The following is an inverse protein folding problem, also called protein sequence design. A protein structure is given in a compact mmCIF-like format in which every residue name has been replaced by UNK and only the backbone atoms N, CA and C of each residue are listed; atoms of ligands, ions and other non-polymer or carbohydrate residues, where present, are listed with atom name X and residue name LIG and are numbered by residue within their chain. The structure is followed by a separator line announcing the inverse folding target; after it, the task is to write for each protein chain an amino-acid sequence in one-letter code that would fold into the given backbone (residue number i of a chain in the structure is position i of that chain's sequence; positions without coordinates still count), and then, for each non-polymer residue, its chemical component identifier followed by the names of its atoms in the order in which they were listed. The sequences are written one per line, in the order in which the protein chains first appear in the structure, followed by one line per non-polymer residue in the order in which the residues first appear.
data_IF_254659028126
#
_entry.id   IF_254659028126
#
_cell.length_a   1.000
_cell.length_b   1.000
_cell.length_c   1.000
_cell.angle_alpha   90.00
_cell.angle_beta   90.00
_cell.angle_gamma   90.00
#
_symmetry.space_group_name_H-M   'P 1'
#
loop_
_entity.id
_entity.type
_entity.pdbx_description
1 polymer ?
#
# COMPACT_ATOMS: atom_id res chain seq x y z
N UNK A 1 17.74 1.80 -36.17
CA UNK A 1 17.64 1.06 -35.31
C UNK A 1 17.17 1.60 -33.68
N UNK A 2 17.14 1.03 -33.09
CA UNK A 2 16.25 1.31 -31.86
C UNK A 2 17.59 1.61 -31.34
N UNK A 3 17.20 2.86 -30.45
CA UNK A 3 18.01 3.63 -29.13
C UNK A 3 17.87 2.64 -28.57
N UNK A 4 19.68 1.95 -27.83
CA UNK A 4 19.67 0.91 -26.66
C UNK A 4 20.34 2.08 -25.57
N UNK A 5 19.66 1.55 -24.34
CA UNK A 5 19.57 2.59 -23.19
C UNK A 5 20.65 0.99 -22.47
N UNK A 6 21.91 1.18 -22.07
CA UNK A 6 22.43 0.17 -20.95
C UNK A 6 21.87 0.47 -19.43
N UNK A 7 21.04 -0.93 -19.10
CA UNK A 7 20.96 -0.54 -17.37
C UNK A 7 22.22 -1.35 -16.89
N UNK A 8 22.81 -0.58 -16.54
CA UNK A 8 24.09 -1.29 -15.84
C UNK A 8 23.85 -2.33 -14.05
N UNK A 9 25.05 -3.13 -13.95
CA UNK A 9 24.85 -3.44 -12.39
C UNK A 9 24.99 -2.18 -11.65
N UNK A 10 25.62 -1.59 -11.73
CA UNK A 10 25.69 -0.24 -10.96
C UNK A 10 24.31 0.30 -10.62
N UNK A 11 22.88 0.48 -11.73
CA UNK A 11 21.56 0.60 -11.65
C UNK A 11 20.96 0.14 -10.78
N UNK A 12 21.52 -1.12 -10.64
CA UNK A 12 20.32 -2.64 -10.60
C UNK A 12 21.24 -2.24 -8.76
N UNK A 13 22.05 -1.89 -8.27
CA UNK A 13 22.86 -1.44 -7.08
C UNK A 13 22.14 -0.78 -6.04
N UNK A 14 22.13 0.19 -7.02
CA UNK A 14 21.57 1.51 -6.90
C UNK A 14 20.17 1.27 -6.54
N UNK A 15 19.08 1.27 -7.14
CA UNK A 15 17.99 0.50 -6.90
C UNK A 15 17.78 -0.13 -5.87
N UNK A 16 18.03 -1.16 -5.26
CA UNK A 16 18.35 -2.19 -4.60
C UNK A 16 18.42 -1.25 -2.81
N UNK A 17 19.58 -0.64 -2.78
CA UNK A 17 20.50 -0.18 -1.47
C UNK A 17 19.40 1.14 -1.32
N UNK A 18 18.26 1.82 -2.49
CA UNK A 18 17.73 2.77 -1.93
C UNK A 18 16.24 2.35 -1.56
N UNK A 19 16.35 1.12 -2.14
CA UNK A 19 14.62 0.39 -1.98
C UNK A 19 14.98 -0.07 0.02
N UNK A 20 16.01 -0.38 0.29
CA UNK A 20 16.40 -0.52 1.57
C UNK A 20 16.48 0.10 2.35
N UNK A 21 16.86 1.45 1.89
CA UNK A 21 17.10 2.79 3.12
C UNK A 21 15.80 3.28 2.91
N UNK A 22 14.74 2.97 2.04
CA UNK A 22 13.42 3.47 2.47
C UNK A 22 12.70 3.07 3.81
N UNK A 23 12.34 4.09 4.63
CA UNK A 23 11.52 3.90 5.47
C UNK A 23 10.39 3.00 5.28
N UNK A 24 9.81 2.34 5.86
CA UNK A 24 8.37 1.39 5.64
C UNK A 24 7.42 3.22 5.60
N UNK A 25 6.97 2.96 4.46
CA UNK A 25 5.77 3.90 4.27
C UNK A 25 4.67 2.77 3.87
N UNK A 26 3.47 3.56 4.83
CA UNK A 26 2.21 3.07 4.94
C UNK A 26 1.38 2.72 3.45
N UNK A 27 1.83 3.11 2.31
CA UNK A 27 1.64 3.00 0.88
C UNK A 27 1.92 1.87 -0.22
N UNK A 28 2.97 1.59 0.47
CA UNK A 28 4.07 0.66 -0.52
C UNK A 28 4.89 -0.73 0.13
N UNK A 29 4.58 -1.56 0.01
CA UNK A 29 5.50 -2.66 0.57
C UNK A 29 7.21 -2.60 0.02
N UNK A 30 7.91 -3.57 0.69
CA UNK A 30 9.29 -3.79 0.21
C UNK A 30 9.56 -4.03 -1.14
N UNK A 31 8.38 -4.68 -2.08
CA UNK A 31 8.14 -5.17 -3.51
C UNK A 31 7.97 -3.80 -4.63
N UNK A 32 7.33 -3.27 -3.70
CA UNK A 32 6.69 -1.82 -4.54
C UNK A 32 7.93 -0.74 -4.45
N UNK A 33 8.45 -0.89 -3.49
CA UNK A 33 9.71 -0.25 -3.16
C UNK A 33 11.10 0.20 -4.02
N UNK A 34 10.94 -1.66 -4.51
CA UNK A 34 11.97 -1.80 -5.58
C UNK A 34 11.95 -1.93 -6.76
N UNK A 35 10.79 -2.01 -7.29
CA UNK A 35 10.05 -1.73 -8.60
C UNK A 35 9.99 -0.12 -8.25
N UNK A 36 9.58 0.95 -7.74
CA UNK A 36 9.87 2.15 -7.81
C UNK A 36 11.52 2.91 -7.61
N UNK A 37 11.78 2.62 -7.05
CA UNK A 37 13.81 2.45 -6.88
C UNK A 37 14.27 2.19 -8.62
N UNK A 38 13.67 0.66 -8.77
CA UNK A 38 13.99 0.13 -10.60
C UNK A 38 13.57 1.04 -11.18
N UNK A 39 12.49 1.81 -11.35
CA UNK A 39 12.00 2.54 -12.50
C UNK A 39 12.60 3.43 -12.19
N UNK A 40 12.94 4.44 -11.14
CA UNK A 40 13.97 5.45 -11.43
C UNK A 40 15.42 5.49 -11.87
N UNK A 41 16.35 4.14 -11.39
CA UNK A 41 17.46 4.10 -12.15
C UNK A 41 17.20 3.62 -13.45
N UNK A 42 16.17 3.15 -14.04
CA UNK A 42 15.79 3.29 -15.70
C UNK A 42 15.95 4.49 -16.34
N UNK A 43 15.25 5.95 -15.25
CA UNK A 43 15.03 7.07 -15.98
C UNK A 43 16.38 7.48 -15.58
N UNK A 44 17.23 7.50 -14.75
CA UNK A 44 18.74 7.56 -14.75
C UNK A 44 19.71 7.05 -15.95
N UNK A 45 19.20 5.96 -16.31
CA UNK A 45 19.68 5.35 -17.49
C UNK A 45 20.01 5.62 -18.74
N UNK A 46 18.39 5.85 -18.77
CA UNK A 46 17.78 7.04 -20.52
C UNK A 46 18.36 8.22 -20.45
N UNK A 47 18.27 9.06 -19.31
CA UNK A 47 19.69 10.61 -19.37
C UNK A 47 20.76 10.28 -19.37
N UNK A 48 21.31 9.54 -18.96
CA UNK A 48 22.79 8.89 -19.57
C UNK A 48 22.77 8.55 -20.97
N UNK A 49 22.02 7.70 -21.39
CA UNK A 49 22.14 7.86 -22.74
C UNK A 49 21.78 8.80 -23.56
N UNK A 50 21.14 10.04 -23.01
CA UNK A 50 20.67 11.19 -23.94
C UNK A 50 19.22 11.14 -24.31
N UNK A 51 18.58 9.95 -23.44
CA UNK A 51 17.21 10.13 -23.91
C UNK A 51 16.18 10.79 -22.31
N UNK A 52 15.37 11.25 -22.73
CA UNK A 52 14.32 12.35 -22.14
C UNK A 52 13.21 11.55 -21.67
N UNK A 53 13.25 11.01 -20.19
CA UNK A 53 11.88 10.54 -19.89
C UNK A 53 11.00 11.70 -19.67
N UNK A 54 9.40 11.29 -19.98
CA UNK A 54 8.47 12.29 -19.76
C UNK A 54 8.04 12.48 -18.17
N UNK A 55 7.51 13.38 -17.56
CA UNK A 55 6.76 13.41 -16.54
C UNK A 55 5.18 13.36 -16.70
N UNK A 56 4.39 11.98 -16.73
CA UNK A 56 3.14 12.33 -16.94
C UNK A 56 2.83 10.63 -16.87
N UNK A 57 1.27 10.58 -15.89
CA UNK A 57 0.24 9.21 -15.44
C UNK A 57 0.16 8.66 -17.04
N UNK A 58 0.63 7.71 -17.07
CA UNK A 58 -0.05 6.21 -17.82
C UNK A 58 -0.25 4.87 -17.47
N UNK A 59 -0.86 4.37 -18.08
CA UNK A 59 -1.66 3.33 -18.06
C UNK A 59 -2.26 2.69 -19.07
N UNK A 60 -1.09 2.07 -19.80
CA UNK A 60 -1.43 1.53 -20.98
C UNK A 60 -1.97 0.20 -20.89
N UNK A 61 -2.47 -0.37 -21.97
CA UNK A 61 -3.01 -1.87 -21.68
C UNK A 61 -2.07 -2.50 -22.70
N UNK A 62 -0.87 -3.11 -21.59
CA UNK A 62 0.18 -3.80 -22.17
C UNK A 62 -0.53 -4.97 -23.37
N UNK A 63 -1.00 -5.82 -22.79
CA UNK A 63 -1.71 -7.03 -23.75
C UNK A 63 -1.67 -6.78 -25.00
N UNK A 64 -2.41 -5.67 -25.38
CA UNK A 64 -2.72 -5.03 -26.30
C UNK A 64 -1.70 -4.45 -27.53
N UNK A 65 -0.41 -3.85 -26.54
CA UNK A 65 0.33 -3.37 -27.32
C UNK A 65 1.29 -4.78 -28.34
N UNK A 66 1.83 -3.83 -29.31
CA UNK A 66 2.45 -4.62 -30.03
C UNK A 66 3.98 -4.97 -29.28
N UNK A 67 4.39 -5.86 -28.93
CA UNK A 67 6.16 -5.84 -28.50
C UNK A 67 6.89 -5.81 -29.75
N UNK A 68 7.85 -4.95 -28.79
CA UNK A 68 9.38 -4.38 -29.83
C UNK A 68 9.67 -5.68 -29.96
N UNK A 69 10.32 -6.18 -28.97
CA UNK A 69 11.27 -7.13 -28.87
C UNK A 69 10.86 -8.17 -27.83
N UNK A 70 11.22 -9.57 -28.07
CA UNK A 70 11.00 -10.18 -27.37
C UNK A 70 12.43 -10.99 -27.30
N UNK A 71 13.26 -11.60 -25.70
CA UNK A 71 13.82 -12.04 -25.36
C UNK A 71 13.60 -13.17 -24.55
N UNK A 72 15.15 -13.88 -24.17
CA UNK A 72 14.73 -15.79 -23.75
C UNK A 72 13.91 -15.76 -22.98
N UNK A 73 12.59 -16.37 -22.89
CA UNK A 73 11.66 -16.46 -22.04
C UNK A 73 12.05 -17.45 -20.90
N UNK A 74 11.65 -17.59 -19.70
CA UNK A 74 12.09 -17.79 -18.45
C UNK A 74 11.63 -18.89 -18.43
N UNK A 75 12.36 -20.18 -17.57
CA UNK A 75 11.49 -21.19 -17.91
C UNK A 75 11.39 -21.87 -16.00
N UNK A 76 9.80 -21.93 -15.59
CA UNK A 76 9.91 -22.41 -14.02
C UNK A 76 9.15 -23.77 -13.88
N UNK A 77 9.68 -24.45 -13.18
CA UNK A 77 9.01 -25.65 -12.55
C UNK A 77 8.20 -25.93 -11.83
N UNK A 78 7.01 -26.34 -12.06
CA UNK A 78 5.63 -25.83 -11.14
C UNK A 78 4.91 -27.03 -10.89
N UNK A 79 4.30 -27.62 -9.94
CA UNK A 79 3.62 -28.35 -8.65
C UNK A 79 4.30 -30.04 -8.74
N UNK A 80 3.59 -30.94 -8.09
CA UNK A 80 4.55 -32.04 -8.14
C UNK A 80 4.81 -32.74 -9.25
N UNK A 81 3.85 -32.94 -10.49
CA UNK A 81 4.59 -33.26 -11.84
C UNK A 81 5.76 -32.45 -12.74
N UNK A 82 6.15 -31.18 -11.89
CA UNK A 82 7.19 -30.51 -12.74
C UNK A 82 6.98 -29.82 -14.08
N UNK A 83 5.44 -29.64 -14.13
CA UNK A 83 4.85 -29.02 -15.37
C UNK A 83 6.16 -28.01 -15.77
N UNK A 84 6.58 -27.50 -16.61
CA UNK A 84 7.46 -26.12 -17.49
C UNK A 84 6.72 -25.54 -17.63
N UNK A 85 6.68 -24.35 -17.08
CA UNK A 85 5.83 -22.95 -17.49
C UNK A 85 6.69 -22.48 -18.34
N UNK A 86 6.50 -21.71 -19.24
CA UNK A 86 7.30 -20.61 -19.99
C UNK A 86 6.96 -19.09 -19.55
N UNK A 87 7.54 -18.28 -18.93
CA UNK A 87 7.16 -16.93 -18.59
C UNK A 87 7.95 -16.29 -19.76
N UNK A 88 7.06 -16.00 -21.10
CA UNK A 88 7.42 -15.51 -21.94
C UNK A 88 6.85 -13.86 -22.42
N UNK A 89 7.13 -12.94 -23.03
CA UNK A 89 6.82 -11.59 -23.02
C UNK A 89 5.33 -11.57 -23.21
N UNK A 90 4.30 -12.17 -23.90
CA UNK A 90 3.15 -11.83 -23.86
C UNK A 90 2.51 -12.15 -22.63
N UNK A 91 2.97 -13.54 -21.93
CA UNK A 91 2.63 -13.60 -20.63
C UNK A 91 2.69 -12.59 -19.68
N UNK A 92 4.07 -12.03 -19.49
CA UNK A 92 4.09 -10.59 -18.58
C UNK A 92 3.62 -9.97 -19.25
N UNK A 93 2.85 -9.35 -20.21
CA UNK A 93 2.62 -8.00 -20.82
C UNK A 93 0.97 -8.64 -20.16
N UNK A 94 0.33 -9.57 -20.04
CA UNK A 94 -1.01 -9.92 -19.48
C UNK A 94 -1.10 -9.11 -18.51
N UNK A 95 -0.17 -8.94 -17.19
CA UNK A 95 -0.41 -8.34 -15.67
C UNK A 95 -0.05 -6.99 -15.56
N UNK A 96 -0.07 -6.22 -17.15
CA UNK A 96 0.15 -4.76 -16.88
C UNK A 96 1.41 -4.28 -16.08
N UNK A 97 1.23 -3.25 -15.51
CA UNK A 97 2.49 -2.53 -14.86
C UNK A 97 2.35 -2.01 -13.23
N UNK A 98 1.22 -2.69 -12.69
CA UNK A 98 0.70 -2.20 -11.48
C UNK A 98 1.24 -3.52 -10.28
N UNK A 99 1.68 -3.05 -9.12
CA UNK A 99 2.11 -4.01 -7.94
C UNK A 99 2.09 -5.34 -8.33
N UNK A 100 0.47 -5.71 -8.50
CA UNK A 100 0.42 -7.06 -8.71
C UNK A 100 1.09 -7.70 -10.22
N UNK A 101 1.73 -7.11 -11.25
CA UNK A 101 2.69 -7.98 -11.84
C UNK A 101 3.58 -8.75 -11.53
N UNK A 102 4.75 -7.60 -10.44
CA UNK A 102 5.21 -8.74 -9.54
C UNK A 102 4.83 -9.91 -8.84
N UNK A 103 3.66 -10.08 -8.34
CA UNK A 103 3.73 -11.02 -7.48
C UNK A 103 2.40 -12.40 -8.60
N UNK A 104 2.23 -11.48 -9.49
CA UNK A 104 1.88 -12.56 -11.19
C UNK A 104 2.65 -13.14 -11.62
N UNK A 105 4.15 -12.71 -11.75
CA UNK A 105 5.09 -13.00 -12.76
C UNK A 105 5.89 -14.20 -11.37
N UNK A 106 6.10 -13.74 -10.45
CA UNK A 106 6.27 -14.88 -9.18
C UNK A 106 5.15 -15.70 -8.65
N UNK A 107 4.02 -16.25 -9.34
CA UNK A 107 3.19 -17.24 -8.74
C UNK A 107 3.84 -18.27 -8.24
N UNK A 108 4.83 -18.79 -9.32
CA UNK A 108 5.78 -20.14 -8.64
C UNK A 108 6.58 -20.15 -8.03
N UNK A 109 7.23 -18.76 -7.13
CA UNK A 109 8.31 -18.38 -5.94
C UNK A 109 7.49 -18.77 -4.66
N UNK A 110 6.32 -19.19 -4.99
CA UNK A 110 5.66 -19.84 -3.04
C UNK A 110 5.63 -18.72 -2.47
N UNK A 111 5.75 -18.94 -1.13
CA UNK A 111 5.91 -17.87 0.26
C UNK A 111 6.91 -16.62 -0.31
N UNK A 112 7.97 -16.50 -1.47
CA UNK A 112 8.52 -15.24 -1.83
C UNK A 112 7.68 -14.27 -2.35
N UNK A 113 7.03 -14.69 -3.54
CA UNK A 113 6.07 -14.17 -3.99
C UNK A 113 5.11 -12.98 -3.20
N UNK A 114 4.95 -13.67 -2.36
CA UNK A 114 3.74 -12.85 -1.28
C UNK A 114 4.47 -12.34 0.18
N UNK A 115 5.33 -12.58 0.37
CA UNK A 115 6.02 -11.91 1.63
C UNK A 115 7.57 -10.97 1.35
N UNK A 116 7.02 -9.17 1.09
CA UNK A 116 7.55 -8.68 0.39
C UNK A 116 9.37 -8.42 1.13
N UNK A 117 10.54 -8.95 0.83
CA UNK A 117 11.57 -8.43 1.95
C UNK A 117 12.44 -9.22 0.63
N UNK A 118 13.99 -8.64 0.49
CA UNK A 118 15.20 -8.98 -0.09
C UNK A 118 15.47 -10.01 -0.13
N UNK A 119 15.08 -11.28 0.99
CA UNK A 119 15.27 -12.66 1.07
C UNK A 119 14.65 -13.04 -0.37
N UNK A 120 13.67 -12.81 -1.09
CA UNK A 120 13.07 -13.37 -2.54
C UNK A 120 14.03 -13.44 -3.33
N UNK A 121 15.09 -11.95 -3.42
CA UNK A 121 15.75 -11.67 -4.60
C UNK A 121 17.27 -12.86 -4.74
N UNK A 122 17.17 -13.21 -2.83
CA UNK A 122 18.47 -13.30 -2.25
C UNK A 122 18.58 -15.46 -2.23
N UNK A 123 17.19 -15.60 -2.48
CA UNK A 123 17.21 -17.42 -2.37
C UNK A 123 16.45 -17.57 -3.88
N UNK A 124 15.58 -17.10 -4.38
CA UNK A 124 15.30 -17.48 -5.53
C UNK A 124 15.48 -17.04 -6.64
N UNK A 125 16.02 -17.78 -7.47
CA UNK A 125 17.14 -18.00 -9.01
C UNK A 125 15.68 -17.21 -9.62
N UNK A 126 16.37 -15.99 -10.43
CA UNK A 126 15.27 -15.40 -11.45
C UNK A 126 13.97 -14.80 -10.82
N UNK A 127 14.09 -14.39 -9.54
CA UNK A 127 12.81 -13.94 -9.18
C UNK A 127 12.85 -12.49 -9.82
N UNK A 128 11.38 -11.67 -9.94
CA UNK A 128 11.43 -10.83 -10.82
C UNK A 128 10.89 -9.39 -9.63
N UNK A 129 11.41 -8.25 -10.82
CA UNK A 129 10.47 -7.15 -10.01
C UNK A 129 8.65 -7.20 -11.19
N UNK A 130 8.28 -7.76 -11.59
CA UNK A 130 7.64 -7.33 -12.70
C UNK A 130 8.06 -6.28 -13.62
N UNK A 131 6.76 -6.00 -13.99
CA UNK A 131 6.91 -4.98 -15.53
C UNK A 131 7.43 -3.76 -15.09
N UNK A 132 8.16 -2.69 -15.51
CA UNK A 132 8.47 -1.86 -15.29
C UNK A 132 8.30 -1.13 -16.15
N UNK A 133 7.51 0.51 -16.27
CA UNK A 133 7.17 1.30 -17.69
C UNK A 133 7.46 2.67 -17.05
N UNK A 134 8.80 3.19 -18.03
CA UNK A 134 9.06 4.78 -18.09
C UNK A 134 8.14 5.39 -19.07
N UNK A 135 7.51 6.60 -18.55
CA UNK A 135 6.93 7.31 -19.93
C UNK A 135 8.22 8.23 -20.90
N UNK A 136 7.75 8.06 -21.91
CA UNK A 136 8.72 8.65 -22.93
C UNK A 136 8.46 10.14 -23.52
N UNK A 137 8.99 11.28 -23.56
CA UNK A 137 8.85 12.47 -24.32
C UNK A 137 8.25 11.87 -25.69
N UNK A 138 7.56 12.83 -26.69
CA UNK A 138 7.33 12.70 -27.36
C UNK A 138 7.78 12.82 -28.47
N UNK A 139 8.10 12.29 -29.68
CA UNK A 139 8.94 12.13 -30.68
C UNK A 139 10.48 11.18 -30.48
N UNK A 140 10.07 10.57 -29.35
CA UNK A 140 11.70 9.60 -29.31
C UNK A 140 11.48 8.86 -30.12
N UNK A 141 12.86 8.12 -30.94
CA UNK A 141 13.02 7.19 -32.15
C UNK A 141 12.49 5.81 -30.90
N UNK A 142 12.41 4.67 -31.69
CA UNK A 142 12.40 3.11 -31.31
C UNK A 142 13.20 3.11 -30.11
N UNK A 143 13.28 2.28 -29.45
CA UNK A 143 14.02 2.51 -27.92
C UNK A 143 13.84 0.92 -27.05
N UNK A 144 15.07 0.43 -26.53
CA UNK A 144 15.19 -0.58 -25.74
C UNK A 144 15.59 -0.49 -24.62
N UNK A 145 15.73 -1.00 -23.82
CA UNK A 145 16.92 -1.45 -22.48
C UNK A 145 17.96 -2.35 -22.53
N UNK A 146 18.86 -2.21 -22.18
CA UNK A 146 20.08 -3.45 -22.47
C UNK A 146 20.51 -3.79 -21.09
N UNK A 147 19.93 -4.94 -20.47
CA UNK A 147 20.11 -5.16 -19.34
C UNK A 147 21.56 -5.82 -19.19
N UNK A 148 22.47 -5.30 -17.81
CA UNK A 148 23.19 -5.88 -17.60
C UNK A 148 23.43 -7.10 -16.37
N UNK A 149 24.20 -7.99 -16.64
CA UNK A 149 23.91 -9.00 -15.35
C UNK A 149 24.18 -8.29 -13.86
N UNK A 150 23.53 -8.74 -12.65
CA UNK A 150 22.49 -9.73 -12.91
C UNK A 150 20.93 -10.03 -13.78
N UNK A 151 20.75 -9.19 -13.88
CA UNK A 151 18.96 -8.46 -14.49
C UNK A 151 18.99 -8.78 -15.99
N UNK A 152 18.03 -9.78 -15.79
CA UNK A 152 17.29 -10.09 -17.11
C UNK A 152 15.80 -9.32 -17.83
N UNK A 153 15.90 -9.15 -19.27
CA UNK A 153 14.33 -8.75 -19.21
C UNK A 153 14.07 -9.24 -20.21
N UNK A 154 12.76 -10.10 -19.98
CA UNK A 154 12.03 -10.98 -21.19
C UNK A 154 11.45 -10.46 -22.35
N UNK A 155 11.04 -9.23 -22.15
CA UNK A 155 10.35 -8.73 -23.43
C UNK A 155 10.42 -6.73 -23.26
N UNK A 156 10.36 -6.47 -24.66
CA UNK A 156 10.20 -4.90 -24.67
C UNK A 156 8.86 -4.20 -25.22
N UNK A 157 8.02 -3.24 -24.75
CA UNK A 157 7.28 -2.54 -24.96
C UNK A 157 7.27 -1.19 -25.21
N UNK A 158 7.61 -0.68 -26.77
CA UNK A 158 7.86 0.80 -26.96
C UNK A 158 6.78 1.29 -27.82
N UNK A 159 5.77 1.88 -27.24
CA UNK A 159 4.88 3.42 -27.69
C UNK A 159 5.46 4.66 -27.95
N UNK A 160 6.15 5.03 -29.16
CA UNK A 160 6.67 6.15 -29.74
C UNK A 160 5.80 7.42 -30.00
N UNK A 161 4.40 6.98 -30.11
CA UNK A 161 3.56 7.76 -30.76
C UNK A 161 3.38 9.17 -30.31
N UNK A 162 2.57 9.94 -30.84
CA UNK A 162 1.89 11.49 -30.29
C UNK A 162 2.20 11.59 -28.94
N UNK A 163 2.27 12.83 -28.40
CA UNK A 163 1.33 13.50 -26.89
C UNK A 163 0.34 13.12 -26.45
N UNK A 164 -0.64 12.79 -27.46
CA UNK A 164 -1.96 12.41 -27.21
C UNK A 164 -1.85 11.17 -26.54
N UNK A 165 -1.30 10.18 -27.19
CA UNK A 165 -0.99 8.80 -26.93
C UNK A 165 -0.30 8.45 -25.84
N UNK A 166 0.38 9.58 -25.07
CA UNK A 166 1.27 9.61 -23.75
C UNK A 166 1.85 8.27 -24.10
N UNK A 167 2.85 8.89 -25.09
CA UNK A 167 4.31 7.50 -25.33
C UNK A 167 5.06 7.31 -23.87
N UNK A 168 5.44 5.74 -24.24
CA UNK A 168 6.11 5.49 -22.87
C UNK A 168 6.87 4.31 -23.69
N UNK A 169 7.72 3.53 -23.07
CA UNK A 169 8.57 2.42 -22.81
C UNK A 169 8.04 0.81 -21.93
N UNK A 170 7.94 -0.10 -21.74
CA UNK A 170 8.24 -0.72 -20.96
C UNK A 170 8.88 -2.46 -20.95
N UNK A 171 9.62 -2.28 -19.84
CA UNK A 171 10.63 -3.95 -20.07
C UNK A 171 9.67 -4.98 -18.91
N UNK A 172 9.30 -5.67 -19.81
CA UNK A 172 8.30 -6.83 -19.39
C UNK A 172 9.40 -7.85 -18.78
N UNK A 173 8.74 -8.73 -17.54
CA UNK A 173 9.62 -9.55 -17.22
C UNK A 173 11.17 -8.76 -16.44
N UNK A 174 11.08 -8.13 -15.41
CA UNK A 174 12.30 -7.93 -15.05
C UNK A 174 13.19 -8.76 -14.19
N UNK A 175 14.03 -10.00 -14.05
CA UNK A 175 14.33 -10.70 -13.59
C UNK A 175 15.70 -10.55 -12.84
N UNK A 176 15.87 -11.58 -11.87
CA UNK A 176 17.39 -10.77 -11.29
C UNK A 176 18.13 -12.78 -10.95
N UNK A 177 19.26 -12.90 -11.48
CA UNK A 177 19.56 -13.85 -11.11
C UNK A 177 20.47 -13.90 -10.37
N UNK A 178 19.98 -14.57 -8.82
CA UNK A 178 20.51 -15.10 -7.54
C UNK A 178 21.97 -15.03 -6.84
N UNK A 179 22.91 -15.17 -7.83
CA UNK A 179 23.62 -15.43 -7.13
C UNK A 179 24.68 -14.29 -7.88
N UNK A 180 24.16 -13.24 -9.24
CA UNK A 180 24.94 -11.80 -9.26
C UNK A 180 23.99 -11.15 -8.62
N UNK A 181 22.79 -11.19 -7.81
CA UNK A 181 22.67 -10.06 -6.88
C UNK A 181 23.25 -10.19 -5.74
N UNK A 182 23.66 -11.58 -4.93
CA UNK A 182 24.63 -12.02 -4.13
C UNK A 182 25.99 -10.83 -4.36
N UNK A 183 26.35 -10.97 -5.62
CA UNK A 183 27.59 -10.59 -5.29
C UNK A 183 27.99 -9.45 -5.51
N UNK A 184 26.21 -8.70 -6.15
CA UNK A 184 26.24 -7.24 -6.14
C UNK A 184 26.31 -6.53 -5.04
N UNK A 185 25.40 -7.17 -4.27
CA UNK A 185 25.37 -6.68 -2.58
C UNK A 185 26.51 -6.87 -1.82
N UNK A 186 27.50 -7.51 -2.16
CA UNK A 186 28.38 -7.58 -1.09
C UNK A 186 28.60 -8.70 -0.16
N UNK A 187 28.21 -10.16 -1.46
CA UNK A 187 27.38 -11.27 -0.88
C UNK A 187 26.28 -11.07 -0.29
N UNK A 188 25.49 -9.96 -0.01
CA UNK A 188 24.20 -10.47 0.42
C UNK A 188 23.89 -10.53 1.54
N UNK A 189 24.62 -11.45 2.15
CA UNK A 189 24.55 -12.00 3.76
C UNK A 189 24.88 -10.82 4.83
N UNK A 190 25.47 -10.07 4.78
CA UNK A 190 25.33 -9.08 5.60
C UNK A 190 24.42 -8.04 6.13
N UNK A 191 23.83 -8.36 4.52
CA UNK A 191 22.09 -7.51 4.91
C UNK A 191 21.17 -8.38 5.41
N UNK A 192 21.63 -9.62 4.94
CA UNK A 192 20.08 -10.58 6.29
C UNK A 192 20.61 -11.18 7.38
N UNK A 193 22.08 -11.15 7.40
CA UNK A 193 22.52 -11.66 8.94
C UNK A 193 22.57 -10.61 9.56
N UNK A 194 21.73 -9.97 9.93
CA UNK A 194 21.73 -9.25 10.95
C UNK A 194 21.38 -9.84 12.42
N UNK A 195 22.02 -9.75 13.37
CA UNK A 195 21.08 -10.73 15.42
C UNK A 195 20.29 -10.24 15.29
N UNK A 196 19.66 -8.91 15.25
CA UNK A 196 18.15 -8.89 15.40
C UNK A 196 18.11 -7.59 14.39
N UNK A 197 16.36 -7.69 14.27
CA UNK A 197 15.67 -6.91 13.42
C UNK A 197 15.06 -5.59 13.55
N UNK A 198 15.57 -4.27 13.54
CA UNK A 198 15.02 -3.45 13.72
C UNK A 198 13.91 -3.01 13.29
N UNK A 199 12.82 -1.85 14.62
CA UNK A 199 11.97 -2.07 14.30
C UNK A 199 11.45 -1.49 13.11
N UNK A 200 12.01 -0.06 12.68
CA UNK A 200 12.31 0.75 11.37
C UNK A 200 12.14 0.04 10.08
N UNK A 201 12.52 -1.35 10.39
CA UNK A 201 13.52 -2.28 9.21
C UNK A 201 11.54 -3.19 8.68
N UNK A 202 10.59 -2.89 9.53
CA UNK A 202 9.59 -3.96 9.62
C UNK A 202 8.41 -3.92 9.07
N UNK A 203 7.90 -3.84 7.84
CA UNK A 203 6.97 -3.55 6.89
C UNK A 203 5.69 -4.56 7.43
N UNK A 204 4.01 -3.82 8.04
CA UNK A 204 3.13 -4.80 8.47
C UNK A 204 2.88 -5.73 6.81
N UNK A 205 2.72 -6.83 7.30
CA UNK A 205 1.85 -8.27 6.58
C UNK A 205 0.89 -8.64 6.60
N UNK A 206 0.18 -8.98 5.97
CA UNK A 206 -0.74 -10.41 6.12
C UNK A 206 -0.35 -11.34 5.26
N UNK A 207 -0.44 -12.59 6.05
CA UNK A 207 -0.28 -14.03 5.99
C UNK A 207 -1.27 -14.93 6.06
N UNK A 208 -1.32 -15.12 4.20
CA UNK A 208 -3.17 -16.34 4.20
C UNK A 208 -4.48 -15.78 4.53
N UNK A 209 -5.31 -16.16 5.31
CA UNK A 209 -6.32 -15.74 6.80
C UNK A 209 -5.71 -15.51 7.98
N UNK A 210 -4.80 -15.62 8.55
CA UNK A 210 -4.43 -15.17 9.50
C UNK A 210 -4.56 -13.48 10.27
N UNK A 211 -5.75 -13.29 10.97
CA UNK A 211 -6.38 -12.11 11.97
C UNK A 211 -5.61 -12.24 13.03
N UNK A 212 -4.60 -13.04 13.85
CA UNK A 212 -3.65 -13.09 14.99
C UNK A 212 -3.01 -13.78 15.43
N UNK A 213 -1.72 -13.12 15.70
CA UNK A 213 -1.05 -11.88 15.72
C UNK A 213 -1.45 -10.68 14.58
N UNK A 214 -0.99 -9.94 14.50
CA UNK A 214 -1.18 -8.62 13.99
C UNK A 214 0.63 -9.12 13.41
N UNK A 215 0.79 -9.19 11.95
CA UNK A 215 2.41 -9.44 11.43
C UNK A 215 3.16 -8.76 10.75
N UNK A 216 4.00 -8.53 11.01
CA UNK A 216 5.33 -7.84 10.21
C UNK A 216 6.79 -8.44 9.63
N UNK A 217 7.31 -8.30 8.45
CA UNK A 217 8.17 -8.86 7.80
C UNK A 217 9.56 -7.98 8.48
N UNK A 218 10.81 -8.28 8.63
CA UNK A 218 11.78 -7.84 8.06
C UNK A 218 11.99 -7.85 6.58
N UNK A 219 11.95 -6.54 6.22
CA UNK A 219 12.18 -6.22 4.91
C UNK A 219 13.72 -6.60 3.99
N UNK A 220 14.71 -6.85 5.27
CA UNK A 220 16.01 -7.86 4.85
C UNK A 220 16.21 -9.09 4.64
N UNK A 221 16.14 -9.75 5.95
CA UNK A 221 16.13 -11.20 5.89
C UNK A 221 15.04 -11.38 6.09
N UNK A 222 14.01 -11.58 5.89
CA UNK A 222 12.51 -11.93 5.39
C UNK A 222 12.23 -12.60 6.79
N UNK A 223 12.48 -12.36 7.85
CA UNK A 223 11.85 -12.67 8.90
C UNK A 223 10.61 -12.56 9.50
N UNK A 224 9.63 -12.78 9.68
CA UNK A 224 8.22 -12.83 10.65
C UNK A 224 8.56 -11.96 11.87
N UNK A 225 8.10 -11.31 12.55
CA UNK A 225 7.55 -10.52 13.62
C UNK A 225 6.18 -10.27 14.37
N UNK A 226 6.10 -10.60 15.05
CA UNK A 226 4.77 -9.37 16.12
C UNK A 226 5.36 -9.16 17.11
N UNK A 227 4.06 -8.46 17.93
CA UNK A 227 4.44 -7.51 19.20
C UNK A 227 4.22 -8.69 20.10
N UNK A 228 5.37 -8.21 21.43
CA UNK A 228 5.53 -8.76 22.43
C UNK A 228 4.03 -8.77 23.36
N UNK A 229 3.46 -7.48 23.06
CA UNK A 229 1.98 -7.50 23.13
C UNK A 229 0.80 -9.01 22.96
N UNK A 230 1.38 -9.45 21.97
CA UNK A 230 0.56 -11.04 21.94
C UNK A 230 1.15 -11.81 22.37
N UNK A 231 2.09 -11.78 22.79
CA UNK A 231 3.26 -13.56 22.91
C UNK A 231 2.44 -13.77 23.79
N UNK A 232 2.16 -13.05 25.50
CA UNK A 232 1.45 -14.41 26.08
C UNK A 232 0.25 -14.69 25.99
N UNK A 233 -0.55 -14.47 24.70
CA UNK A 233 -2.60 -14.75 24.50
C UNK A 233 -1.71 -15.42 23.02
N UNK A 234 -0.77 -15.62 22.49
CA UNK A 234 -0.43 -16.48 21.42
C UNK A 234 -0.14 -18.11 21.78
N UNK A 235 -0.89 -18.47 21.53
CA UNK A 235 -0.45 -20.29 21.59
C UNK A 235 0.07 -20.77 19.96
N UNK A 236 1.38 -20.53 19.55
CA UNK A 236 2.55 -20.94 18.49
C UNK A 236 1.30 -21.82 18.06
N UNK A 237 1.46 -23.36 18.41
CA UNK A 237 1.08 -24.39 18.01
C UNK A 237 -0.15 -24.84 17.55
N UNK A 238 -1.56 -23.83 18.72
CA UNK A 238 -2.71 -24.51 18.06
C UNK A 238 -3.22 -23.44 17.39
N UNK A 239 -2.56 -22.18 17.45
CA UNK A 239 -3.22 -20.38 16.89
C UNK A 239 -2.60 -21.34 15.39
N UNK A 240 -1.71 -21.03 15.15
CA UNK A 240 -1.07 -21.62 13.25
C UNK A 240 -1.67 -22.74 13.23
N UNK A 241 -1.70 -23.91 13.63
CA UNK A 241 -3.33 -25.33 13.26
C UNK A 241 -3.95 -24.42 12.72
N UNK A 242 -4.59 -23.84 13.69
CA UNK A 242 -6.34 -23.17 13.37
C UNK A 242 -6.41 -22.09 12.24
N UNK A 243 -5.50 -21.37 12.32
CA UNK A 243 -5.88 -20.14 11.60
C UNK A 243 -4.65 -20.41 9.97
N UNK A 244 -3.86 -21.15 9.79
CA UNK A 244 -2.72 -21.20 8.99
C UNK A 244 -3.63 -22.88 8.20
N UNK A 245 -4.14 -22.53 7.15
CA UNK A 245 -4.49 -23.31 6.49
C UNK A 245 -3.57 -23.97 5.26
N UNK A 246 -2.63 -23.41 4.98
CA UNK A 246 -1.46 -23.69 3.78
C UNK A 246 -0.03 -24.12 4.59
N UNK A 247 0.71 -25.42 4.19
CA UNK A 247 2.17 -25.87 5.66
C UNK A 247 2.81 -24.56 4.91
N UNK A 248 3.56 -24.23 3.73
CA UNK A 248 3.92 -23.44 3.69
C UNK A 248 3.98 -22.17 4.46
N UNK A 249 2.66 -21.83 4.88
CA UNK A 249 2.48 -20.72 5.64
C UNK A 249 3.18 -20.97 7.22
N UNK A 250 2.76 -22.31 7.52
CA UNK A 250 2.96 -22.82 8.94
C UNK A 250 4.07 -22.90 9.27
N UNK A 251 5.35 -23.56 8.33
CA UNK A 251 6.56 -23.51 8.41
C UNK A 251 7.22 -22.46 8.61
N UNK A 252 6.72 -20.98 8.22
CA UNK A 252 7.14 -19.61 8.19
C UNK A 252 6.87 -19.13 9.52
N UNK A 253 5.37 -19.25 10.20
CA UNK A 253 5.07 -18.84 11.36
C UNK A 253 5.84 -19.54 12.07
N UNK A 254 6.12 -20.95 12.49
CA UNK A 254 7.16 -21.57 13.08
C UNK A 254 8.17 -20.68 13.24
N UNK A 255 8.94 -19.76 13.08
CA UNK A 255 9.88 -19.08 12.91
C UNK A 255 9.43 -17.59 13.51
N UNK A 256 8.44 -17.58 13.83
CA UNK A 256 7.73 -16.03 14.01
C UNK A 256 8.27 -15.54 15.51
N UNK A 257 9.00 -14.47 15.34
CA UNK A 257 9.68 -13.63 16.67
C UNK A 257 8.96 -12.54 17.39
N UNK A 258 9.46 -12.14 18.40
CA UNK A 258 8.76 -11.33 19.04
C UNK A 258 9.24 -9.90 19.26
N UNK A 259 8.55 -8.66 18.66
CA UNK A 259 9.48 -7.76 19.44
C UNK A 259 8.54 -6.31 20.25
N UNK A 260 9.44 -5.77 21.14
CA UNK A 260 8.57 -5.17 21.70
C UNK A 260 8.32 -3.63 21.11
N UNK A 261 6.89 -3.23 21.31
CA UNK A 261 6.89 -1.15 20.83
C UNK A 261 6.39 -1.44 19.32
N UNK A 262 6.10 -2.69 18.88
CA UNK A 262 6.02 -3.16 17.36
C UNK A 262 4.21 -2.72 17.07
N UNK A 263 3.13 -3.38 17.64
CA UNK A 263 1.79 -3.39 17.23
C UNK A 263 1.11 -1.50 17.51
N UNK A 264 0.26 -1.50 17.08
CA UNK A 264 -0.67 -0.37 16.60
C UNK A 264 -1.08 0.22 18.41
N UNK A 265 -1.26 -0.51 19.04
CA UNK A 265 -1.32 -0.78 20.68
C UNK A 265 -0.25 0.61 21.18
N UNK A 266 0.39 0.02 20.51
CA UNK A 266 2.56 0.06 21.58
C UNK A 266 2.72 1.75 20.85
N UNK A 267 2.13 1.75 19.18
CA UNK A 267 3.02 3.12 18.52
C UNK A 267 1.59 4.06 17.90
N UNK A 268 0.19 3.63 18.47
CA UNK A 268 -0.46 4.29 17.74
C UNK A 268 -0.63 4.04 15.87
N UNK A 269 -1.47 4.75 15.26
CA UNK A 269 -1.72 4.89 13.94
C UNK A 269 -2.83 3.72 13.68
N UNK A 270 -3.42 3.07 12.38
CA UNK A 270 -4.44 2.36 11.69
C UNK A 270 -3.61 0.90 11.26
N UNK A 271 -3.65 0.21 11.54
CA UNK A 271 -3.51 -1.06 11.00
C UNK A 271 -3.75 -0.88 8.85
N UNK A 272 -2.81 -1.76 8.54
CA UNK A 272 -2.56 -1.57 6.83
C UNK A 272 -3.69 -2.16 6.58
N UNK A 273 -3.71 -3.88 6.70
CA UNK A 273 -4.41 -4.39 6.45
C UNK A 273 -6.10 -4.74 7.04
N UNK A 274 -7.10 -5.26 6.12
CA UNK A 274 -8.36 -5.11 6.74
C UNK A 274 -7.92 -7.19 7.16
N UNK A 275 -8.57 -7.72 7.82
CA UNK A 275 -8.73 -9.12 8.67
C UNK A 275 -9.61 -9.65 8.68
N UNK A 276 -10.95 -8.62 8.61
CA UNK A 276 -12.43 -9.62 8.72
C UNK A 276 -13.26 -8.96 7.64
N UNK A 277 -14.06 -10.17 6.74
CA UNK A 277 -15.06 -9.89 6.14
C UNK A 277 -16.28 -9.24 6.46
N UNK A 278 -16.11 -8.35 5.83
CA UNK A 278 -17.98 -7.30 6.24
C UNK A 278 -19.01 -7.66 6.61
N UNK A 279 -19.43 -9.39 6.04
CA UNK A 279 -20.21 -10.38 6.25
C UNK A 279 -20.49 -10.61 7.82
N UNK A 280 -19.37 -10.54 8.39
CA UNK A 280 -19.35 -10.91 10.13
C UNK A 280 -18.75 -9.90 10.67
N UNK A 281 -17.86 -8.85 10.58
CA UNK A 281 -17.55 -8.30 10.87
C UNK A 281 -17.52 -6.37 11.35
N UNK A 282 -17.82 -5.85 12.26
CA UNK A 282 -18.13 -4.29 12.11
C UNK A 282 -17.39 -3.82 11.18
N UNK A 283 -17.33 -2.36 10.34
CA UNK A 283 -16.34 -1.75 9.97
C UNK A 283 -15.11 -1.48 10.55
N UNK A 284 -15.14 -1.61 11.90
CA UNK A 284 -14.12 -1.37 12.80
C UNK A 284 -13.33 -2.32 12.58
N UNK A 285 -13.85 -3.99 13.58
CA UNK A 285 -13.37 -5.08 13.19
C UNK A 285 -13.01 -5.66 12.28
N UNK A 286 -13.57 -5.17 10.88
CA UNK A 286 -12.21 -5.51 9.86
C UNK A 286 -11.32 -5.42 9.87
N UNK A 287 -11.06 -4.16 10.42
CA UNK A 287 -9.44 -3.73 10.46
C UNK A 287 -8.75 -3.70 12.03
N UNK A 288 -9.23 -3.66 12.77
CA UNK A 288 -8.71 -3.96 14.03
C UNK A 288 -9.21 -5.53 14.57
N UNK A 289 -9.06 -6.33 13.88
CA UNK A 289 -9.47 -7.93 14.18
C UNK A 289 -8.40 -7.77 15.16
N UNK A 290 -7.18 -8.61 14.97
CA UNK A 290 -6.18 -8.71 15.38
C UNK A 290 -5.94 -8.79 17.30
N UNK A 291 -6.46 -6.82 17.39
CA UNK A 291 -6.10 -6.42 18.54
C UNK A 291 -7.94 -6.89 19.37
N UNK A 292 -8.96 -6.66 18.60
CA UNK A 292 -10.25 -7.39 19.27
C UNK A 292 -9.93 -8.78 19.70
N UNK A 293 -9.45 -9.28 19.03
CA UNK A 293 -8.96 -10.77 19.47
C UNK A 293 -8.12 -10.74 20.52
N UNK A 294 -7.32 -10.06 20.72
CA UNK A 294 -6.69 -9.84 21.92
C UNK A 294 -7.08 -9.22 23.12
N UNK A 295 -7.82 -8.71 23.24
CA UNK A 295 -8.65 -7.78 24.63
C UNK A 295 -9.42 -9.00 24.77
N UNK A 296 -10.34 -9.65 24.02
CA UNK A 296 -10.68 -10.75 23.94
C UNK A 296 -10.51 -11.88 24.65
N UNK A 297 -8.75 -12.52 24.07
CA UNK A 297 -7.89 -13.10 24.98
C UNK A 297 -7.12 -12.84 26.33
N UNK A 298 -7.02 -11.68 26.32
CA UNK A 298 -6.52 -10.99 27.80
C UNK A 298 -8.03 -10.83 28.70
N UNK A 299 -9.14 -10.92 28.38
CA UNK A 299 -10.41 -10.86 29.71
C UNK A 299 -10.77 -12.29 29.28
N UNK A 300 -10.41 -13.16 28.97
CA UNK A 300 -10.89 -15.03 28.95
C UNK A 300 -11.84 -14.94 28.62
N UNK A 301 -12.40 -14.04 27.55
CA UNK A 301 -13.99 -14.13 27.17
C UNK A 301 -13.68 -15.27 25.30
N UNK A 302 -14.71 -15.64 25.64
CA UNK A 302 -15.13 -16.64 24.17
C UNK A 302 -14.73 -15.90 22.91
N UNK A 303 -14.36 -16.72 21.96
CA UNK A 303 -15.01 -15.80 20.65
C UNK A 303 -16.65 -15.97 19.65
N UNK A 304 -17.30 -15.29 20.81
CA UNK A 304 -18.47 -15.17 20.32
C UNK A 304 -19.56 -14.04 20.76
N UNK A 305 -20.75 -14.34 21.44
CA UNK A 305 -21.37 -13.01 21.61
C UNK A 305 -20.63 -12.06 22.55
N UNK A 306 -19.95 -12.25 23.16
CA UNK A 306 -18.95 -11.40 24.06
C UNK A 306 -18.15 -11.10 23.51
N UNK A 307 -17.69 -10.78 22.39
CA UNK A 307 -16.95 -10.48 20.90
C UNK A 307 -17.36 -8.19 21.25
N UNK A 308 -18.23 -8.05 21.93
CA UNK A 308 -18.80 -7.01 22.22
C UNK A 308 -17.94 -5.71 22.89
N UNK A 309 -17.71 -6.77 24.07
CA UNK A 309 -16.93 -5.98 24.96
C UNK A 309 -15.37 -6.21 24.88
N UNK A 310 -14.70 -6.91 23.83
CA UNK A 310 -13.24 -6.67 23.65
C UNK A 310 -13.13 -5.89 22.37
N UNK A 311 -14.36 -5.59 21.41
CA UNK A 311 -14.31 -4.67 20.70
C UNK A 311 -14.37 -3.40 21.21
N UNK A 312 -15.48 -3.10 22.22
CA UNK A 312 -15.60 -2.10 22.72
C UNK A 312 -13.97 -1.56 23.38
N UNK A 313 -13.23 -2.31 23.79
CA UNK A 313 -12.14 -2.20 25.18
C UNK A 313 -10.89 -1.82 23.75
N UNK A 314 -11.24 -2.52 22.30
CA UNK A 314 -10.43 -1.77 21.21
C UNK A 314 -10.65 -0.83 20.66
N UNK A 315 -11.88 -0.28 20.75
CA UNK A 315 -12.55 1.09 20.10
C UNK A 315 -12.02 2.18 21.40
N UNK A 316 -12.19 1.79 22.41
CA UNK A 316 -11.50 2.83 23.74
C UNK A 316 -10.35 3.07 23.34
N UNK A 317 -9.65 2.12 23.15
CA UNK A 317 -7.49 1.93 23.49
C UNK A 317 -7.93 3.15 21.55
N UNK A 318 -8.27 2.84 20.74
CA UNK A 318 -8.07 3.85 19.62
C UNK A 318 -8.60 4.59 19.37
N UNK A 319 -9.54 5.31 20.58
CA UNK A 319 -10.70 6.31 20.21
C UNK A 319 -11.40 6.08 19.28
N UNK A 320 -12.14 5.48 19.60
CA UNK A 320 -13.18 5.12 18.71
C UNK A 320 -14.58 4.91 20.39
N UNK A 321 -16.01 5.53 20.26
CA UNK A 321 -16.95 5.38 20.87
C UNK A 321 -17.51 3.90 20.86
N UNK A 322 -18.16 3.62 22.06
CA UNK A 322 -18.19 2.08 22.04
C UNK A 322 -19.91 1.90 21.09
N UNK A 323 -19.95 0.50 20.78
CA UNK A 323 -21.37 -0.26 20.12
C UNK A 323 -22.14 0.57 20.43
N UNK A 324 -23.00 1.21 19.93
CA UNK A 324 -24.40 1.68 20.36
C UNK A 324 -24.45 2.96 20.90
N UNK A 325 -23.06 3.56 21.34
CA UNK A 325 -22.74 4.97 21.22
C UNK A 325 -22.73 6.07 20.02
N UNK A 326 -23.01 6.88 19.94
CA UNK A 326 -23.29 8.44 18.52
C UNK A 326 -21.59 8.66 19.01
N UNK A 327 -20.90 8.58 17.72
CA UNK A 327 -19.90 9.63 17.43
C UNK A 327 -20.48 10.81 17.85
N UNK A 328 -19.82 12.01 18.38
CA UNK A 328 -20.38 13.72 17.03
C UNK A 328 -19.74 13.18 15.95
N UNK A 329 -20.18 13.42 14.64
CA UNK A 329 -20.33 13.34 13.58
C UNK A 329 -18.49 13.79 13.11
N UNK A 330 -18.30 14.76 13.58
CA UNK A 330 -16.74 15.19 13.01
C UNK A 330 -16.02 14.07 13.68
N UNK A 331 -15.89 13.80 14.44
CA UNK A 331 -14.97 12.33 14.82
C UNK A 331 -14.94 11.04 14.18
N UNK A 332 -16.39 10.78 13.68
CA UNK A 332 -16.68 9.90 12.49
C UNK A 332 -15.84 10.38 11.25
N UNK A 333 -16.17 11.70 10.82
CA UNK A 333 -15.97 11.92 9.40
C UNK A 333 -13.90 12.49 9.58
N UNK A 334 -13.40 12.82 10.58
CA UNK A 334 -11.70 12.52 10.93
C UNK A 334 -11.52 11.23 10.48
N UNK A 335 -11.75 10.02 11.62
CA UNK A 335 -11.25 8.61 11.87
C UNK A 335 -11.58 8.31 9.82
N UNK A 336 -13.15 8.26 9.69
CA UNK A 336 -13.46 7.36 8.13
C UNK A 336 -12.37 7.92 7.30
N UNK A 337 -12.08 9.53 6.91
CA UNK A 337 -11.05 10.14 6.31
C UNK A 337 -9.77 9.34 6.47
N UNK A 338 -8.95 9.62 7.70
CA UNK A 338 -8.06 8.54 7.98
C UNK A 338 -7.91 7.56 7.54
N UNK A 339 -8.93 6.78 7.85
CA UNK A 339 -9.15 5.45 7.06
C UNK A 339 -8.86 5.28 5.93
N UNK A 340 -9.41 6.33 5.03
CA UNK A 340 -9.81 6.08 3.46
C UNK A 340 -8.70 6.80 2.50
N UNK A 341 -7.68 8.05 3.67
CA UNK A 341 -6.71 8.56 2.72
C UNK A 341 -5.55 8.04 3.47
N UNK A 342 -5.45 6.99 4.05
CA UNK A 342 -4.05 6.49 4.87
C UNK A 342 -3.34 6.39 4.19
N UNK A 343 -2.10 6.40 3.69
CA UNK A 343 -1.06 7.03 5.18
C UNK A 343 -1.19 8.83 4.72
N UNK A 344 -2.04 9.26 3.68
CA UNK A 344 -1.56 10.60 4.09
C UNK A 344 -1.87 11.35 5.32
N UNK A 345 -0.94 12.27 5.95
CA UNK A 345 -1.27 13.38 6.79
C UNK A 345 -2.40 14.06 6.67
N UNK A 346 -3.55 13.79 7.76
CA UNK A 346 -4.65 14.37 8.25
C UNK A 346 -4.71 14.97 8.97
N UNK A 347 -4.80 16.60 9.07
CA UNK A 347 -4.94 17.70 10.08
C UNK A 347 -5.94 17.48 10.73
N UNK A 348 -6.14 17.62 11.91
CA UNK A 348 -8.08 18.55 12.76
C UNK A 348 -7.75 19.48 13.02
N UNK A 349 -9.23 20.01 12.97
CA UNK A 349 -8.88 21.29 13.11
C UNK A 349 -7.82 22.55 12.32
N UNK A 350 -7.30 22.40 11.51
CA UNK A 350 -6.34 23.18 10.47
C UNK A 350 -7.32 24.15 10.26
N UNK A 351 -6.38 25.67 10.83
CA UNK A 351 -5.83 27.25 11.20
C UNK A 351 -4.66 27.72 10.08
N UNK A 352 -4.94 27.27 9.27
CA UNK A 352 -3.88 28.08 8.31
C UNK A 352 -3.96 29.42 8.23
N UNK A 353 -2.87 30.26 8.27
CA UNK A 353 -2.65 31.29 8.18
C UNK A 353 -3.72 32.01 6.19
N UNK A 354 -3.93 31.34 5.91
CA UNK A 354 -4.42 31.33 4.28
C UNK A 354 -6.03 31.49 4.57
N UNK A 355 -6.53 30.77 5.61
CA UNK A 355 -7.91 30.75 5.96
C UNK A 355 -8.21 31.94 6.63
N UNK A 356 -7.46 33.24 6.90
CA UNK A 356 -7.68 34.39 7.37
C UNK A 356 -8.37 34.22 8.95
N UNK A 357 -8.47 33.31 9.50
CA UNK A 357 -9.17 32.86 10.76
C UNK A 357 -9.99 32.01 10.91
N UNK A 358 -10.63 31.37 9.34
CA UNK A 358 -11.69 30.32 9.62
C UNK A 358 -10.53 29.00 9.31
N UNK A 359 -11.51 27.83 10.12
CA UNK A 359 -10.96 26.94 10.53
C UNK A 359 -10.97 25.53 9.51
N UNK A 360 -10.83 24.68 9.10
CA UNK A 360 -11.01 23.34 8.56
C UNK A 360 -11.20 22.25 9.68
N UNK A 361 -12.60 21.45 9.62
CA UNK A 361 -12.25 20.67 10.48
C UNK A 361 -11.70 19.25 10.11
N UNK A 362 -11.28 18.56 9.06
CA UNK A 362 -10.13 18.04 8.60
C UNK A 362 -9.38 18.69 7.36
N UNK A 363 -8.41 18.22 7.32
CA UNK A 363 -7.70 18.49 6.24
C UNK A 363 -6.35 17.86 5.76
N UNK A 364 -6.47 17.33 4.55
CA UNK A 364 -5.37 16.78 4.13
C UNK A 364 -4.53 17.24 2.75
N UNK A 365 -3.43 18.11 3.55
CA UNK A 365 -2.36 18.93 3.04
C UNK A 365 -2.18 17.84 1.32
N UNK A 366 -1.48 17.05 1.25
CA UNK A 366 -1.09 16.51 0.26
C UNK A 366 -2.39 16.51 -1.33
N UNK A 367 -3.80 16.31 -0.47
CA UNK A 367 -4.83 16.39 -1.64
C UNK A 367 -5.30 17.94 -1.76
N UNK A 368 -4.62 18.94 -0.92
CA UNK A 368 -5.78 20.76 -0.96
C UNK A 368 -7.13 19.98 -0.94
N UNK A 369 -6.93 19.02 0.31
CA UNK A 369 -8.59 19.06 0.33
C UNK A 369 -9.04 19.03 1.99
N UNK A 370 -9.69 20.41 2.03
CA UNK A 370 -10.80 20.24 3.47
C UNK A 370 -12.16 19.68 3.36
N UNK A 371 -12.51 19.12 4.60
CA UNK A 371 -13.67 18.25 4.71
C UNK A 371 -14.32 18.98 5.97
N UNK A 372 -15.17 19.28 6.08
CA UNK A 372 -16.62 19.94 7.07
C UNK A 372 -17.45 18.83 7.62
N UNK A 373 -18.31 19.04 8.58
CA UNK A 373 -19.08 18.31 9.25
C UNK A 373 -20.07 19.58 9.89
N UNK A 374 -21.32 19.86 8.84
CA UNK A 374 -21.98 20.94 8.98
C UNK A 374 -23.42 20.75 10.20
N UNK A 375 -23.27 20.77 10.91
CA UNK A 375 -24.42 20.44 12.10
C UNK A 375 -25.70 21.11 11.93
N UNK A 376 -26.58 20.75 12.56
CA UNK A 376 -27.95 21.72 12.78
C UNK A 376 -27.75 22.85 13.03
N UNK A 377 -27.01 23.65 13.42
CA UNK A 377 -26.83 25.16 13.92
C UNK A 377 -26.36 25.82 12.43
N UNK A 378 -26.11 25.25 11.50
CA UNK A 378 -25.30 25.73 10.51
C UNK A 378 -27.15 25.90 9.35
N UNK A 379 -28.16 25.54 9.63
CA UNK A 379 -29.45 25.16 9.12
C UNK A 379 -30.42 25.85 10.13
N UNK A 380 -30.54 25.95 10.96
CA UNK A 380 -31.15 26.10 11.75
C UNK A 380 -30.98 27.28 13.06
N UNK A 381 -32.02 28.16 13.67
CA UNK A 381 -31.68 29.18 14.54
C UNK A 381 -31.94 28.51 16.23
N UNK A 382 -30.27 27.82 16.42
CA UNK A 382 -30.58 27.79 17.48
C UNK A 382 -30.51 28.84 19.03
N UNK A 383 -30.83 28.96 20.20
CA UNK A 383 -31.22 30.27 20.89
C UNK A 383 -29.65 29.55 21.75
N UNK A 384 -29.29 28.42 22.06
CA UNK A 384 -27.97 28.17 22.60
C UNK A 384 -26.77 29.25 22.05
N UNK A 385 -27.13 29.42 20.68
CA UNK A 385 -25.97 29.51 19.85
C UNK A 385 -26.26 31.29 19.43
N UNK A 386 -26.95 32.16 19.67
CA UNK A 386 -27.00 33.24 19.15
C UNK A 386 -28.34 33.50 18.36
N UNK A 387 -29.07 32.14 18.11
CA UNK A 387 -30.59 32.01 17.25
C UNK A 387 -30.11 32.56 16.34
N UNK A 388 -30.76 33.47 15.46
CA UNK A 388 -31.06 34.03 13.81
C UNK A 388 -29.65 35.35 13.52
N UNK A 389 -29.24 35.46 14.47
CA UNK A 389 -28.01 36.36 14.08
C UNK A 389 -26.94 35.52 14.78
N UNK A 390 -26.90 34.66 14.69
CA UNK A 390 -25.51 34.03 15.25
C UNK A 390 -25.91 32.71 13.57
N UNK A 391 -26.99 32.29 13.48
CA UNK A 391 -27.21 31.86 12.10
C UNK A 391 -26.66 32.70 11.16
N UNK A 392 -26.71 33.90 10.84
CA UNK A 392 -26.60 34.43 9.80
C UNK A 392 -25.06 34.54 9.59
N UNK A 393 -24.13 35.00 11.08
CA UNK A 393 -22.54 34.91 11.42
C UNK A 393 -21.95 33.58 10.55
N UNK A 394 -23.05 32.30 10.85
CA UNK A 394 -22.01 30.72 10.31
C UNK A 394 -22.30 31.19 8.98
N UNK A 395 -23.52 31.27 8.62
CA UNK A 395 -23.90 31.36 7.18
C UNK A 395 -22.83 31.97 5.93
N UNK A 396 -22.44 33.18 6.81
CA UNK A 396 -21.44 34.11 6.02
C UNK A 396 -19.72 33.87 6.42
N UNK A 397 -19.28 32.97 7.15
CA UNK A 397 -18.19 32.66 7.49
C UNK A 397 -18.26 31.27 6.61
N UNK A 398 -19.43 30.26 6.53
CA UNK A 398 -19.41 29.13 5.47
C UNK A 398 -18.99 30.12 3.99
N UNK A 399 -19.70 31.14 3.77
CA UNK A 399 -19.78 31.50 2.39
C UNK A 399 -18.27 31.74 2.23
N UNK A 400 -17.89 32.76 3.70
CA UNK A 400 -16.19 33.14 2.75
C UNK A 400 -15.61 31.79 2.65
N UNK A 401 -15.40 30.56 3.61
CA UNK A 401 -14.41 29.91 3.47
C UNK A 401 -14.86 28.94 2.03
N UNK A 402 -15.85 28.82 1.89
CA UNK A 402 -15.84 28.31 0.01
C UNK A 402 -15.48 29.09 -1.02
N UNK A 403 -15.45 29.96 -0.82
CA UNK A 403 -15.25 30.86 -1.60
C UNK A 403 -13.56 31.29 -1.63
N UNK A 404 -12.75 31.34 -0.76
CA UNK A 404 -11.42 31.35 -0.50
C UNK A 404 -10.62 30.18 -0.75
N UNK A 405 -11.31 29.08 -0.02
CA UNK A 405 -10.93 27.52 -0.76
C UNK A 405 -10.91 27.14 -2.18
N UNK A 406 -11.96 28.07 -2.91
CA UNK A 406 -11.85 27.76 -4.06
C UNK A 406 -10.61 29.02 -4.84
N UNK A 407 -10.72 29.96 -4.59
CA UNK A 407 -9.47 30.84 -4.36
C UNK A 407 -7.79 30.22 -4.26
N UNK A 408 -7.62 29.16 -3.38
CA UNK A 408 -6.49 28.65 -3.05
C UNK A 408 -6.44 27.68 -3.93
N UNK A 409 -7.47 26.98 -4.63
CA UNK A 409 -7.68 25.97 -5.39
C UNK A 409 -7.79 24.52 -4.24
N UNK A 410 -8.33 24.83 -2.96
CA UNK A 410 -8.57 23.62 -2.66
C UNK A 410 -10.00 23.23 -2.52
N UNK A 411 -9.72 21.89 -2.68
CA UNK A 411 -11.20 21.10 -2.47
C UNK A 411 -11.84 21.00 -1.41
N UNK A 412 -13.42 21.41 -1.38
CA UNK A 412 -13.67 21.60 0.03
C UNK A 412 -15.28 20.97 -0.18
N UNK A 413 -15.36 19.61 0.76
CA UNK A 413 -16.34 18.54 0.95
C UNK A 413 -16.86 18.95 1.99
N UNK A 414 -18.11 19.29 2.21
CA UNK A 414 -19.15 19.06 3.48
C UNK A 414 -19.84 18.11 3.18
N UNK A 415 -20.62 17.56 4.60
CA UNK A 415 -21.14 16.48 4.95
C UNK A 415 -22.24 17.41 5.99
N UNK A 416 -23.48 17.28 5.55
CA UNK A 416 -24.48 17.71 6.24
C UNK A 416 -25.07 17.08 7.91
N UNK A 417 -25.66 17.57 8.54
CA UNK A 417 -26.18 16.78 9.95
C UNK A 417 -27.03 15.52 10.14
N UNK A 418 -27.68 15.92 8.38
CA UNK A 418 -28.57 14.91 8.52
C UNK A 418 -28.25 13.58 7.68
N UNK A 419 -27.18 13.64 6.95
CA UNK A 419 -26.37 12.65 6.36
C UNK A 419 -25.69 10.78 6.89
N UNK A 420 -26.26 10.12 6.90
CA UNK A 420 -25.85 9.34 7.15
C UNK A 420 -23.86 8.66 7.25
N UNK A 421 -23.35 9.58 7.76
CA UNK A 421 -21.82 9.16 7.74
C UNK A 421 -21.03 7.87 7.59
N UNK A 422 -21.64 6.78 7.38
CA UNK A 422 -21.11 5.26 6.86
C UNK A 422 -19.83 5.63 5.70
N UNK A 423 -19.15 4.83 6.26
CA UNK A 423 -17.50 4.51 5.19
C UNK A 423 -18.21 4.32 3.87
N UNK A 424 -19.39 4.15 3.35
CA UNK A 424 -19.45 3.83 1.92
C UNK A 424 -19.98 5.02 1.44
N UNK A 425 -20.55 6.18 2.52
CA UNK A 425 -20.97 7.40 2.17
C UNK A 425 -19.83 8.10 1.28
N UNK A 426 -18.82 8.18 3.05
CA UNK A 426 -18.03 9.23 2.85
C UNK A 426 -16.61 8.99 1.74
N UNK A 427 -16.66 7.18 1.68
CA UNK A 427 -15.35 7.02 0.16
C UNK A 427 -16.49 7.28 -0.92
N UNK A 428 -18.06 7.61 -1.09
CA UNK A 428 -18.34 7.58 -2.44
C UNK A 428 -18.39 9.13 -3.14
N UNK A 429 -18.35 10.25 -1.88
CA UNK A 429 -18.02 11.18 -2.11
C UNK A 429 -16.58 11.62 -2.45
N UNK A 430 -15.49 11.31 -1.26
CA UNK A 430 -14.07 11.23 -1.38
C UNK A 430 -13.47 10.26 -2.90
N UNK A 431 -14.29 9.46 -3.36
CA UNK A 431 -13.97 8.77 -4.48
C UNK A 431 -13.00 9.71 -5.78
N UNK A 432 -13.62 10.71 -6.00
CA UNK A 432 -13.05 11.34 -7.33
C UNK A 432 -11.38 12.46 -7.01
N UNK A 433 -11.20 11.84 -5.36
CA UNK A 433 -9.96 12.52 -5.19
C UNK A 433 -9.43 11.67 -4.30
N UNK A 434 -9.68 10.30 -3.92
CA UNK A 434 -8.83 9.04 -3.81
C UNK A 434 -8.38 8.52 -5.00
N UNK A 435 -7.03 8.08 -4.40
CA UNK A 435 -6.04 7.04 -5.73
C UNK A 435 -7.38 6.12 -5.59
N UNK A 436 -7.75 5.57 -6.85
CA UNK A 436 -8.67 4.17 -7.32
C UNK A 436 -7.77 2.97 -6.33
N UNK A 437 -8.77 2.54 -5.64
CA UNK A 437 -8.16 1.12 -4.91
C UNK A 437 -8.36 0.05 -5.80
N UNK A 438 -7.31 -1.31 -5.74
CA UNK A 438 -7.55 -1.82 -6.46
C UNK A 438 -8.87 -2.87 -6.35
N UNK A 439 -9.42 -2.89 -7.95
CA UNK A 439 -10.66 -3.94 -7.74
C UNK A 439 -10.69 -5.09 -7.16
N UNK A 440 -9.76 -5.86 -5.92
CA UNK A 440 -9.88 -7.18 -6.25
C UNK A 440 -9.91 -7.58 -4.61
N UNK A 441 -10.72 -6.48 -3.67
CA UNK A 441 -11.79 -7.10 -2.99
C UNK A 441 -12.98 -7.09 -2.80
N UNK A 442 -13.22 -6.92 -3.94
CA UNK A 442 -14.52 -7.28 -4.29
C UNK A 442 -15.22 -8.22 -5.58
N UNK A 443 -14.46 -9.29 -5.47
CA UNK A 443 -14.94 -10.38 -5.83
C UNK A 443 -13.95 -11.67 -5.63
N UNK A 444 -14.68 -12.50 -5.10
CA UNK A 444 -14.68 -13.87 -5.08
C UNK A 444 -15.46 -14.43 -4.07
N UNK A 445 -16.18 -15.30 -4.50
CA UNK A 445 -17.93 -16.21 -4.12
C UNK A 445 -16.69 -17.11 -2.85
#
# INVERSE_FOLDING_TARGET
MPIEVPVSSDHVRRAFMRAVDLAPTRRSDFFADVRSMLRTSFEEAMVEAGVRPAQWDVRPQLSRARAVDSGTPIQHRAGDYQKLVTLDSAFCAGYGTADYSASAINYLCGPHAKLPSLRAFLEVDLFSAGNILVPLTPGTNEFRFVPATPMRIVGHIADTGPRKRKPYVAALGVHFERQGIRDLLGDGATLIDHERCEVAWLDEVHVGTIHFPILYICRYCGRLHACECFQPHFDVQMDIRRLVARSEDRDRMESLTFTSGLCHLCRGGVPRHSYGHPMYYSSFAQRYLPYVELFARRAGLPLGPERRAAENEARAHFGFPAIGERWTSETILLRVVEALVAPREVVHHYRGKELEGLELDVWVPELRLGIEYQGEQHYEAIKHWGGDEGLAKRQANDRRKRALCKQLGYTLIEFRFDEELTETTVQSRLKRHLPVADPAQSSRP
#
